data_IF_527378879154
#
_entry.id   IF_527378879154
#
_cell.length_a   1.000
_cell.length_b   1.000
_cell.length_c   1.000
_cell.angle_alpha   90.00
_cell.angle_beta   90.00
_cell.angle_gamma   90.00
#
_symmetry.space_group_name_H-M   'P 1'
#
loop_
_entity.id
_entity.type
_entity.pdbx_description
1 polymer ?
#
# COMPACT_ATOMS: atom_id res chain seq x y z
N UNK A 1 -8.28 -20.86 1.07
CA UNK A 1 -7.01 -19.62 0.97
C UNK A 1 -6.25 -20.22 -0.13
N UNK A 2 -5.64 -21.36 -0.54
CA UNK A 2 -4.73 -21.70 -1.55
C UNK A 2 -4.80 -21.47 -2.83
N UNK A 3 -6.61 -21.61 -3.41
CA UNK A 3 -6.90 -21.05 -4.35
C UNK A 3 -7.05 -19.45 -4.54
N UNK A 4 -7.17 -18.92 -3.37
CA UNK A 4 -7.39 -16.97 -3.13
C UNK A 4 -5.70 -16.97 -4.05
N UNK A 5 -5.22 -17.12 -3.66
CA UNK A 5 -3.57 -17.18 -3.18
C UNK A 5 -3.20 -17.52 -5.01
N UNK A 6 -2.92 -18.65 -5.22
CA UNK A 6 -3.07 -19.03 -6.34
C UNK A 6 -3.97 -17.68 -8.03
N UNK A 7 -5.43 -17.47 -7.60
CA UNK A 7 -5.65 -16.23 -8.46
C UNK A 7 -4.78 -14.88 -8.18
N UNK A 8 -4.53 -14.50 -7.38
CA UNK A 8 -4.05 -13.32 -7.18
C UNK A 8 -2.16 -13.64 -7.87
N UNK A 9 -1.99 -14.50 -7.12
CA UNK A 9 -0.52 -14.77 -7.94
C UNK A 9 -0.54 -14.63 -10.08
N UNK A 10 -1.91 -15.56 -10.51
CA UNK A 10 -1.76 -15.48 -11.64
C UNK A 10 -2.54 -13.72 -12.15
N UNK A 11 -3.30 -13.12 -11.65
CA UNK A 11 -3.84 -11.69 -11.65
C UNK A 11 -2.28 -11.05 -11.78
N UNK A 12 -1.48 -11.13 -10.86
CA UNK A 12 -0.13 -9.93 -10.32
C UNK A 12 0.94 -10.70 -11.99
N UNK A 13 1.11 -12.00 -12.46
CA UNK A 13 2.00 -12.41 -13.35
C UNK A 13 1.19 -12.31 -14.70
N UNK A 14 -0.04 -11.55 -15.04
CA UNK A 14 -0.30 -11.64 -15.87
C UNK A 14 -0.96 -13.01 -16.95
N UNK A 15 -1.41 -13.76 -16.03
CA UNK A 15 -1.61 -15.27 -16.49
C UNK A 15 -2.74 -15.24 -16.60
N UNK A 16 -3.84 -14.35 -15.77
CA UNK A 16 -5.32 -14.41 -16.37
C UNK A 16 -5.90 -13.33 -17.16
N UNK A 17 -6.74 -13.80 -18.37
CA UNK A 17 -7.47 -12.98 -18.96
C UNK A 17 -8.21 -11.89 -17.83
N UNK A 18 -8.54 -10.47 -18.83
CA UNK A 18 -9.20 -9.67 -18.19
C UNK A 18 -10.21 -10.12 -17.50
N UNK A 19 -11.03 -10.77 -18.27
CA UNK A 19 -12.50 -11.59 -17.90
C UNK A 19 -12.43 -12.39 -16.63
N UNK A 20 -11.20 -13.20 -16.60
CA UNK A 20 -11.22 -14.42 -16.10
C UNK A 20 -10.54 -13.53 -14.79
N UNK A 21 -10.32 -12.76 -14.31
CA UNK A 21 -9.63 -11.52 -13.69
C UNK A 21 -10.83 -11.08 -12.86
N UNK A 22 -11.64 -10.37 -13.80
CA UNK A 22 -12.83 -9.49 -13.30
C UNK A 22 -13.74 -10.33 -12.59
N UNK A 23 -14.12 -11.99 -13.20
CA UNK A 23 -14.58 -12.48 -12.04
C UNK A 23 -14.12 -13.08 -11.00
N UNK A 24 -12.55 -13.67 -11.16
CA UNK A 24 -12.29 -13.78 -9.72
C UNK A 24 -12.54 -12.50 -8.58
N UNK A 25 -11.91 -11.46 -8.68
CA UNK A 25 -12.18 -9.96 -8.20
C UNK A 25 -13.61 -9.96 -7.59
N UNK A 26 -14.69 -10.29 -8.42
CA UNK A 26 -16.35 -9.81 -8.13
C UNK A 26 -16.45 -10.87 -7.10
N UNK A 27 -16.34 -12.65 -7.50
CA UNK A 27 -16.53 -13.75 -6.88
C UNK A 27 -16.49 -13.16 -5.23
N UNK A 28 -14.70 -12.83 -5.28
CA UNK A 28 -14.48 -12.17 -3.98
C UNK A 28 -14.81 -11.44 -2.97
N UNK A 29 -15.07 -10.41 -3.90
CA UNK A 29 -16.00 -8.90 -2.87
C UNK A 29 -17.29 -9.25 -2.81
N UNK A 30 -18.18 -10.39 -3.90
CA UNK A 30 -19.40 -11.17 -3.73
C UNK A 30 -19.22 -11.24 -2.05
N UNK A 31 -18.09 -12.63 -2.07
CA UNK A 31 -18.15 -13.18 -0.75
C UNK A 31 -17.85 -12.59 0.54
N UNK A 32 -16.69 -11.45 0.30
CA UNK A 32 -16.35 -10.75 1.22
C UNK A 32 -14.90 -11.62 1.45
N UNK A 33 -13.92 -10.64 1.62
CA UNK A 33 -12.84 -11.19 1.69
C UNK A 33 -12.42 -11.38 3.48
N UNK A 34 -11.31 -12.41 3.38
CA UNK A 34 -10.98 -12.79 4.79
C UNK A 34 -9.68 -12.21 5.04
N UNK A 35 -9.48 -11.98 6.28
CA UNK A 35 -7.89 -11.58 6.59
C UNK A 35 -6.79 -12.77 6.09
N UNK A 36 -7.05 -13.64 6.50
CA UNK A 36 -6.13 -14.64 5.39
C UNK A 36 -6.21 -14.63 4.24
N UNK A 37 -7.28 -14.07 3.02
CA UNK A 37 -6.72 -13.91 1.83
C UNK A 37 -6.18 -12.36 1.79
N UNK A 38 -6.71 -11.59 2.49
CA UNK A 38 -5.85 -10.49 2.47
C UNK A 38 -4.07 -10.76 2.76
N UNK A 39 -3.98 -11.29 3.52
CA UNK A 39 -2.58 -11.69 4.29
C UNK A 39 -2.03 -12.46 3.22
N UNK A 40 -2.15 -13.15 2.18
CA UNK A 40 -1.98 -14.01 1.38
C UNK A 40 -1.82 -12.82 -0.11
N UNK A 41 -2.62 -11.73 -0.68
CA UNK A 41 -2.63 -11.35 -1.33
C UNK A 41 -1.72 -9.85 -1.35
N UNK A 42 -1.13 -9.57 -0.04
CA UNK A 42 -0.27 -8.97 0.31
C UNK A 42 1.62 -9.30 0.44
N UNK A 43 1.67 -10.90 0.63
CA UNK A 43 2.77 -11.90 0.90
C UNK A 43 3.01 -12.00 -0.73
N UNK A 44 1.76 -12.29 -1.52
CA UNK A 44 2.17 -12.36 -3.43
C UNK A 44 2.47 -10.90 -3.90
N UNK A 45 1.97 -9.82 -3.35
CA UNK A 45 2.65 -8.16 -3.83
C UNK A 45 4.00 -8.08 -3.50
N UNK A 46 4.18 -8.60 -2.33
CA UNK A 46 5.51 -8.16 -1.27
C UNK A 46 6.63 -8.90 -2.43
N UNK A 47 6.16 -10.20 -2.51
CA UNK A 47 7.00 -11.57 -3.48
C UNK A 47 7.56 -10.63 -4.42
N UNK A 48 7.22 -9.44 -5.19
CA UNK A 48 6.85 -9.06 -6.45
C UNK A 48 7.00 -7.70 -6.76
N UNK A 49 7.65 -7.55 -5.10
CA UNK A 49 8.19 -5.41 -5.47
C UNK A 49 9.48 -5.63 -5.24
N UNK A 50 10.41 -3.88 -6.05
CA UNK A 50 11.36 -4.33 -5.94
C UNK A 50 11.70 -3.67 -4.07
N UNK A 51 11.82 -4.65 -3.34
CA UNK A 51 12.52 -4.64 -2.01
C UNK A 51 13.30 -3.56 -1.76
N UNK A 52 13.06 -3.04 -0.26
CA UNK A 52 14.01 -2.28 0.30
C UNK A 52 14.91 -3.54 1.38
N UNK A 53 16.09 -3.54 0.93
CA UNK A 53 16.49 -4.37 1.82
C UNK A 53 18.01 -3.36 3.15
N UNK A 54 18.41 -4.42 4.05
CA UNK A 54 18.95 -3.28 5.17
C UNK A 54 18.96 -2.23 5.97
N UNK A 55 17.40 -2.18 5.94
CA UNK A 55 16.88 -1.38 7.02
C UNK A 55 17.39 -1.96 8.86
N UNK A 56 17.57 -1.09 9.42
CA UNK A 56 17.94 -1.74 10.26
C UNK A 56 17.24 -1.26 11.72
N UNK A 57 16.59 -1.57 12.84
CA UNK A 57 16.03 -0.66 13.66
C UNK A 57 14.52 -0.52 12.95
N UNK A 58 13.97 0.71 13.80
CA UNK A 58 12.28 1.38 14.11
C UNK A 58 11.94 1.91 12.43
N UNK A 59 11.41 1.81 11.88
CA UNK A 59 10.87 2.64 11.03
C UNK A 59 9.25 2.66 10.74
N UNK A 60 8.55 3.50 10.38
CA UNK A 60 7.14 3.80 10.37
C UNK A 60 6.49 4.31 9.10
N UNK A 61 5.49 3.85 8.71
CA UNK A 61 4.82 4.33 7.71
C UNK A 61 3.09 4.71 8.45
N UNK A 62 2.98 6.06 7.47
CA UNK A 62 1.39 6.75 7.69
C UNK A 62 0.82 6.74 6.68
N UNK A 63 -0.27 5.66 6.62
CA UNK A 63 -0.74 6.02 5.66
C UNK A 63 -2.67 5.63 5.40
N UNK A 64 -2.89 5.78 4.68
CA UNK A 64 -5.14 5.98 4.58
C UNK A 64 -5.29 4.67 3.30
N UNK A 65 -6.29 4.23 3.49
CA UNK A 65 -7.20 3.45 2.86
C UNK A 65 -7.09 4.28 1.34
N UNK A 66 -7.50 5.63 1.64
CA UNK A 66 -8.23 6.46 0.87
C UNK A 66 -9.34 6.20 0.00
N UNK A 67 -9.64 6.77 -0.71
CA UNK A 67 -11.53 6.66 -1.22
C UNK A 67 -12.49 7.06 -0.52
N UNK A 68 -12.14 8.47 0.12
CA UNK A 68 -13.17 8.53 1.34
C UNK A 68 -14.48 9.81 0.85
N UNK A 69 -14.20 9.83 -0.68
CA UNK A 69 -14.67 11.11 -1.35
C UNK A 69 -14.52 12.43 -0.49
N UNK A 70 -13.68 12.88 0.46
CA UNK A 70 -14.33 14.15 1.21
C UNK A 70 -13.21 15.38 0.60
N UNK A 71 -12.27 14.35 -0.29
CA UNK A 71 -11.19 15.87 -0.70
C UNK A 71 -10.69 16.56 0.40
N UNK A 72 -9.85 15.30 1.38
CA UNK A 72 -9.65 16.40 2.40
C UNK A 72 -8.20 16.55 2.43
N UNK A 73 -7.95 17.18 3.11
CA UNK A 73 -6.04 17.25 3.63
C UNK A 73 -5.28 16.18 3.48
N UNK A 74 -4.42 15.96 3.03
CA UNK A 74 -3.22 14.82 3.19
C UNK A 74 -2.50 14.92 4.47
N UNK A 75 -3.71 14.36 5.44
CA UNK A 75 -2.95 13.94 6.54
C UNK A 75 -2.20 13.22 7.25
N UNK A 76 -2.45 12.00 6.49
CA UNK A 76 -0.83 11.15 6.52
C UNK A 76 0.26 11.46 6.06
N UNK A 77 0.28 12.80 5.10
CA UNK A 77 1.56 12.88 4.67
C UNK A 77 2.00 14.10 5.37
N UNK A 78 1.37 14.99 5.99
CA UNK A 78 1.83 15.79 7.08
C UNK A 78 1.77 15.25 7.96
N UNK A 79 1.70 14.15 8.65
CA UNK A 79 1.89 13.46 9.67
C UNK A 79 3.04 12.81 9.75
N UNK A 80 3.36 12.12 8.52
CA UNK A 80 4.63 11.83 7.80
C UNK A 80 6.24 12.32 8.48
N UNK A 81 5.60 13.59 7.84
CA UNK A 81 7.03 14.76 7.67
C UNK A 81 6.96 15.28 8.73
N UNK A 82 6.15 15.44 9.63
CA UNK A 82 6.06 15.79 11.15
C UNK A 82 6.49 15.10 12.07
N UNK A 83 6.32 13.66 12.09
CA UNK A 83 7.38 12.39 12.84
C UNK A 83 8.78 12.67 12.18
N UNK A 84 8.64 12.77 10.95
CA UNK A 84 10.26 12.57 10.41
C UNK A 84 11.31 13.88 11.28
N UNK A 85 10.34 15.26 11.19
CA UNK A 85 10.48 16.28 12.05
C UNK A 85 11.20 16.16 13.13
N UNK A 86 10.50 15.09 14.09
CA UNK A 86 10.46 14.79 15.13
C UNK A 86 11.65 14.08 15.30
N UNK A 87 12.42 13.36 14.47
CA UNK A 87 13.58 12.09 14.71
C UNK A 87 13.20 10.82 14.13
N UNK A 88 11.68 10.44 14.08
CA UNK A 88 11.62 8.88 13.82
C UNK A 88 11.73 8.92 12.34
N UNK A 89 12.09 7.55 12.28
CA UNK A 89 12.21 7.11 10.73
C UNK A 89 10.88 6.51 10.18
N UNK A 90 10.51 7.46 8.78
CA UNK A 90 9.17 7.49 8.23
C UNK A 90 9.68 6.42 6.90
N UNK A 91 9.08 5.62 6.56
CA UNK A 91 9.30 4.90 5.08
C UNK A 91 7.75 5.35 4.59
N UNK A 92 7.63 6.32 4.02
CA UNK A 92 5.87 6.52 3.23
C UNK A 92 5.69 5.68 2.05
N UNK A 93 4.79 5.18 2.18
CA UNK A 93 4.13 4.23 0.73
C UNK A 93 3.38 4.65 0.25
N UNK A 94 2.98 5.35 -1.02
CA UNK A 94 2.03 6.45 -1.24
C UNK A 94 2.05 6.13 -2.97
N UNK A 95 1.13 6.95 -3.67
CA UNK A 95 0.47 6.92 -4.85
C UNK A 95 0.10 8.24 -5.51
N UNK A 96 0.19 8.56 -6.63
CA UNK A 96 -0.82 9.69 -7.09
C UNK A 96 -2.50 9.80 -7.04
N UNK A 97 -3.09 10.90 -6.69
CA UNK A 97 -4.16 10.65 -6.69
C UNK A 97 -5.36 9.86 -7.61
N UNK A 98 -5.57 8.73 -7.52
CA UNK A 98 -6.98 8.24 -8.48
C UNK A 98 -8.22 8.60 -8.13
N UNK A 99 -8.92 8.96 -6.94
CA UNK A 99 -9.86 9.53 -6.77
C UNK A 99 -10.10 11.31 -5.95
N UNK A 100 -9.26 11.77 -5.55
CA UNK A 100 -9.25 12.50 -5.15
C UNK A 100 -8.13 13.99 -5.65
N UNK A 101 -8.44 15.26 -5.54
CA UNK A 101 -7.88 16.21 -6.01
C UNK A 101 -6.29 16.18 -6.12
N UNK A 102 -5.43 15.61 -4.88
CA UNK A 102 -4.05 15.59 -4.37
C UNK A 102 -3.87 14.08 -3.81
N UNK A 103 -3.18 13.42 -4.46
CA UNK A 103 -2.27 12.08 -3.62
C UNK A 103 -1.67 12.52 -2.65
N UNK A 104 -0.53 11.34 -2.04
CA UNK A 104 0.66 11.94 -1.45
C UNK A 104 1.51 12.29 -2.26
N UNK A 105 1.68 11.83 -3.44
CA UNK A 105 3.17 11.72 -4.12
C UNK A 105 2.77 13.10 -4.86
N UNK A 106 1.36 13.46 -5.37
CA UNK A 106 1.18 14.92 -5.81
C UNK A 106 1.95 16.02 -4.62
N UNK A 107 1.55 16.04 -3.82
CA UNK A 107 1.71 16.92 -2.70
C UNK A 107 2.94 17.10 -2.39
N UNK A 108 3.98 15.53 -2.35
CA UNK A 108 5.14 15.65 -2.01
C UNK A 108 5.95 15.94 -3.51
N UNK A 109 5.69 16.19 -4.25
CA UNK A 109 6.07 16.30 -5.58
C UNK A 109 6.09 18.06 -5.85
N UNK A 110 5.37 18.64 -5.07
CA UNK A 110 4.51 19.94 -5.26
C UNK A 110 5.30 20.67 -3.96
N UNK A 111 5.88 19.88 -2.75
CA UNK A 111 7.06 20.39 -1.79
C UNK A 111 8.39 20.11 -2.47
N UNK A 112 9.03 19.64 -3.83
CA UNK A 112 9.90 19.54 -3.91
C UNK A 112 10.67 18.22 -3.80
N UNK A 113 10.09 17.15 -3.12
CA UNK A 113 10.41 15.92 -2.98
C UNK A 113 10.72 14.95 -4.21
N UNK A 114 11.85 14.10 -4.40
CA UNK A 114 12.09 13.22 -5.69
C UNK A 114 11.05 12.29 -5.59
N UNK A 115 10.41 11.69 -6.30
CA UNK A 115 9.61 10.63 -6.75
C UNK A 115 10.00 9.37 -7.14
N UNK A 116 11.30 9.68 -7.84
CA UNK A 116 12.39 8.42 -8.47
C UNK A 116 13.24 8.48 -7.23
N UNK A 117 12.79 7.59 -6.39
CA UNK A 117 13.80 6.91 -5.36
C UNK A 117 14.11 5.02 -5.64
N UNK A 118 15.71 5.05 -5.57
CA UNK A 118 15.89 3.89 -6.04
C UNK A 118 15.79 2.85 -4.72
N UNK A 119 15.37 1.77 -4.53
CA UNK A 119 15.25 0.88 -3.60
C UNK A 119 16.58 1.34 -2.37
N UNK A 120 17.67 1.13 -3.47
CA UNK A 120 19.17 1.31 -2.91
C UNK A 120 19.49 2.50 -2.15
N UNK A 121 18.88 3.34 -2.30
CA UNK A 121 18.53 4.98 -1.98
C UNK A 121 18.15 5.14 -0.40
N UNK A 122 17.21 4.48 0.18
CA UNK A 122 15.56 4.85 0.82
C UNK A 122 16.97 4.52 2.28
N UNK A 123 17.96 3.55 2.54
CA UNK A 123 18.52 3.52 3.97
C UNK A 123 19.27 4.93 3.83
N UNK A 124 19.97 5.56 3.01
CA UNK A 124 20.88 6.38 3.24
C UNK A 124 19.59 8.17 3.40
N UNK A 125 18.52 7.99 2.46
CA UNK A 125 17.19 9.29 3.01
C UNK A 125 17.09 8.74 4.26
N UNK A 126 16.94 7.77 5.26
CA UNK A 126 16.57 7.55 6.53
C UNK A 126 17.11 7.70 7.38
N UNK A 127 18.56 7.64 7.18
CA UNK A 127 20.02 8.21 7.94
C UNK A 127 20.25 9.85 7.76
N UNK A 128 19.84 10.03 6.90
CA UNK A 128 20.26 11.71 6.30
C UNK A 128 19.18 12.55 7.04
N UNK A 129 17.56 12.08 6.88
CA UNK A 129 16.78 12.93 6.87
C UNK A 129 15.63 12.26 7.62
N UNK A 130 15.39 11.48 7.86
CA UNK A 130 14.70 9.96 8.91
C UNK A 130 13.11 10.07 7.64
N UNK A 131 13.19 10.23 6.52
CA UNK A 131 12.34 10.32 6.09
C UNK A 131 12.36 9.53 4.86
N UNK A 132 12.34 9.31 3.62
CA UNK A 132 11.80 7.56 2.33
C UNK A 132 10.44 7.96 1.70
N UNK A 133 10.47 8.55 0.69
CA UNK A 133 8.83 8.34 0.06
C UNK A 133 9.19 7.15 -0.94
N UNK A 134 8.18 6.31 -1.06
CA UNK A 134 8.03 5.03 -1.83
C UNK A 134 7.18 5.14 -2.87
N UNK A 135 7.44 5.46 -3.69
CA UNK A 135 6.45 5.97 -4.79
C UNK A 135 6.09 4.15 -5.38
N UNK A 136 4.81 4.07 -5.35
CA UNK A 136 4.34 3.13 -5.71
C UNK A 136 4.23 1.93 -7.18
N UNK A 137 4.50 3.13 -7.93
CA UNK A 137 4.85 2.44 -9.52
C UNK A 137 6.03 2.31 -9.46
N UNK A 138 7.11 2.31 -9.04
CA UNK A 138 8.48 2.29 -8.74
C UNK A 138 9.05 1.09 -8.18
N UNK A 139 7.91 0.74 -6.97
CA UNK A 139 8.38 -0.25 -6.14
C UNK A 139 7.53 -1.53 -6.88
N UNK A 140 6.41 -1.34 -7.16
CA UNK A 140 5.26 -2.64 -7.71
C UNK A 140 5.39 -2.61 -9.13
N UNK A 141 6.07 -3.13 -9.85
CA UNK A 141 6.16 -2.86 -10.97
C UNK A 141 4.50 -4.15 -11.94
N UNK A 142 4.80 -5.28 -10.56
CA UNK A 142 3.32 -6.19 -11.57
C UNK A 142 1.81 -6.00 -11.18
N UNK A 143 1.90 -4.25 -10.61
CA UNK A 143 0.77 -3.87 -10.61
C UNK A 143 0.47 -3.23 -11.92
N UNK A 144 1.15 -3.29 -12.81
CA UNK A 144 0.96 -3.13 -14.35
C UNK A 144 -0.28 -3.50 -14.89
N UNK A 145 -0.08 -4.96 -14.50
CA UNK A 145 -1.06 -6.09 -15.00
C UNK A 145 -2.82 -6.08 -14.47
N UNK A 146 -2.29 -5.39 -13.10
CA UNK A 146 -3.65 -5.25 -12.42
C UNK A 146 -4.38 -3.45 -12.70
N UNK A 147 -3.75 -3.03 -12.97
CA UNK A 147 -4.26 -1.73 -13.32
C UNK A 147 -5.44 -1.09 -14.15
N UNK A 148 -5.16 -2.15 -15.76
CA UNK A 148 -6.25 -1.94 -16.72
C UNK A 148 -7.35 -2.51 -16.14
N UNK A 149 -7.35 -4.07 -15.64
CA UNK A 149 -8.38 -4.73 -15.24
C UNK A 149 -9.02 -3.94 -14.27
N UNK A 150 -8.53 -3.36 -13.39
CA UNK A 150 -9.25 -2.62 -12.26
C UNK A 150 -10.00 -1.17 -12.82
N UNK A 151 -9.37 -0.49 -14.06
CA UNK A 151 -10.02 0.69 -15.06
C UNK A 151 -11.54 0.27 -15.47
N UNK A 152 -11.40 -0.82 -15.97
CA UNK A 152 -12.72 -1.60 -16.73
C UNK A 152 -13.43 -2.01 -15.19
N UNK A 153 -13.20 -3.00 -14.48
CA UNK A 153 -14.35 -3.39 -13.99
C UNK A 153 -14.95 -1.85 -13.06
N UNK A 154 -14.19 -0.69 -13.06
CA UNK A 154 -15.11 0.35 -12.57
C UNK A 154 -15.42 0.00 -11.28
N UNK A 155 -14.99 -0.85 -10.30
CA UNK A 155 -15.59 -1.34 -9.24
C UNK A 155 -14.19 -1.21 -8.08
N UNK A 156 -14.69 -1.28 -6.76
CA UNK A 156 -13.57 -1.52 -5.15
C UNK A 156 -13.34 -3.07 -5.49
N UNK A 157 -12.39 -3.06 -5.12
CA UNK A 157 -11.57 -4.62 -5.15
C UNK A 157 -11.20 -4.85 -3.97
N UNK A 158 -10.38 -5.60 -3.37
CA UNK A 158 -9.28 -5.90 -2.14
C UNK A 158 -8.27 -5.28 -2.50
N UNK A 159 -7.83 -4.94 -4.38
CA UNK A 159 -6.67 -4.01 -4.29
C UNK A 159 -7.11 -2.49 -4.28
N UNK A 160 -7.40 -2.35 -3.81
CA UNK A 160 -7.94 -0.84 -3.21
C UNK A 160 -7.87 -0.91 -1.66
N UNK A 161 -7.57 -1.91 -0.99
CA UNK A 161 -7.15 -2.14 0.42
C UNK A 161 -5.28 -2.41 0.48
N UNK A 162 -4.94 -3.07 -0.63
CA UNK A 162 -3.64 -3.62 -0.29
C UNK A 162 -2.49 -2.55 -0.42
N UNK A 163 -2.96 -1.35 -1.08
CA UNK A 163 -2.09 -0.42 -1.25
C UNK A 163 -1.79 0.01 -0.11
N UNK A 164 -2.09 0.70 1.22
CA UNK A 164 -1.81 0.76 2.68
C UNK A 164 -0.59 -0.70 3.51
N UNK A 165 -1.16 -1.57 2.63
CA UNK A 165 -0.40 -3.20 3.40
C UNK A 165 0.80 -3.74 2.80
N UNK A 166 1.26 -3.06 1.51
CA UNK A 166 2.17 -3.86 0.86
C UNK A 166 3.61 -2.51 0.43
N UNK A 167 3.26 -1.52 1.64
CA UNK A 167 5.04 -1.17 1.48
C UNK A 167 6.48 -2.17 1.56
N UNK A 168 7.36 -1.75 0.61
CA UNK A 168 8.01 -2.76 0.20
C UNK A 168 9.58 -2.81 1.27
N UNK A 169 9.48 -1.40 1.72
CA UNK A 169 10.32 -1.53 2.99
C UNK A 169 10.04 -1.80 4.34
N UNK A 170 9.05 -2.71 4.86
CA UNK A 170 8.03 -3.54 5.24
C UNK A 170 8.52 -2.96 6.82
N UNK A 171 8.11 -1.55 6.86
CA UNK A 171 7.84 -0.99 7.89
C UNK A 171 7.74 -1.53 9.11
N UNK A 172 8.40 -1.82 10.48
CA UNK A 172 8.01 -2.42 11.59
C UNK A 172 6.81 -1.99 12.64
N UNK A 173 6.57 -0.51 12.22
CA UNK A 173 5.07 0.41 13.31
C UNK A 173 4.43 1.02 11.46
N UNK A 174 2.90 0.68 11.85
CA UNK A 174 2.03 0.98 11.03
C UNK A 174 0.73 2.03 11.59
N UNK A 175 0.83 3.32 10.85
CA UNK A 175 -0.76 3.82 11.65
C UNK A 175 -1.41 3.99 10.21
N UNK A 176 -2.51 3.24 10.30
CA UNK A 176 -3.43 3.21 9.13
C UNK A 176 -4.56 3.78 9.07
N UNK A 177 -5.29 5.02 8.79
CA UNK A 177 -6.38 5.39 8.25
C UNK A 177 -7.62 4.38 7.57
N UNK A 178 -8.82 4.67 8.00
CA UNK A 178 -10.05 3.75 7.30
C UNK A 178 -10.81 4.49 6.99
N UNK A 179 -11.08 4.42 5.48
CA UNK A 179 -12.44 5.17 5.38
C UNK A 179 -13.55 4.93 5.74
N UNK A 180 -13.40 3.60 5.98
CA UNK A 180 -14.90 2.96 6.05
C UNK A 180 -14.85 1.96 7.46
N UNK A 181 -15.64 2.46 8.65
CA UNK A 181 -15.32 1.69 9.95
C UNK A 181 -15.50 0.13 9.95
N UNK A 182 -16.17 -0.38 9.20
CA UNK A 182 -16.04 -1.95 8.34
C UNK A 182 -15.38 -2.53 8.34
N UNK A 183 -14.28 -1.64 7.61
CA UNK A 183 -13.09 -2.20 7.16
C UNK A 183 -11.45 -2.29 8.39
N UNK A 184 -12.08 -2.05 9.82
CA UNK A 184 -10.75 -2.12 10.86
C UNK A 184 -10.76 -3.14 11.14
N UNK A 185 -11.93 -3.85 11.37
CA UNK A 185 -11.58 -5.37 11.62
C UNK A 185 -10.57 -6.23 10.69
N UNK A 186 -11.16 -6.07 9.30
CA UNK A 186 -10.45 -6.75 8.40
C UNK A 186 -8.90 -6.59 8.30
N UNK A 187 -8.70 -5.34 8.59
CA UNK A 187 -6.96 -4.25 7.92
C UNK A 187 -6.24 -5.29 9.48
N UNK A 188 -7.13 -4.69 10.47
CA UNK A 188 -6.22 -5.20 11.88
C UNK A 188 -5.95 -6.44 12.09
N UNK A 189 -6.55 -7.43 11.69
CA UNK A 189 -6.23 -8.82 11.59
C UNK A 189 -5.50 -9.35 10.73
N UNK A 190 -6.00 -8.29 9.26
CA UNK A 190 -4.50 -8.75 8.44
C UNK A 190 -3.32 -8.50 8.60
N UNK A 191 -3.11 -7.27 9.34
CA UNK A 191 -1.46 -6.46 9.79
C UNK A 191 -1.28 -7.94 10.70
N UNK A 192 -2.08 -7.87 12.05
CA UNK A 192 -1.84 -9.46 12.75
C UNK A 192 -0.95 -9.96 12.55
N UNK A 193 -1.81 -10.33 11.19
CA UNK A 193 -0.68 -11.89 10.02
C UNK A 193 0.51 -11.29 9.66
N UNK A 194 0.67 -10.17 9.50
CA UNK A 194 2.05 -10.03 8.50
C UNK A 194 3.23 -9.46 9.69
N UNK A 195 4.40 -9.05 9.01
CA UNK A 195 5.92 -8.67 10.21
C UNK A 195 5.32 -7.04 11.02
N UNK A 196 4.39 -6.97 10.82
CA UNK A 196 4.18 -5.54 11.36
C UNK A 196 4.40 -5.78 13.25
N UNK A 197 4.88 -5.17 13.70
CA UNK A 197 5.03 -5.29 15.01
C UNK A 197 4.16 -4.53 15.99
N UNK A 198 3.87 -2.89 15.64
CA UNK A 198 2.60 -2.55 16.31
C UNK A 198 1.90 -1.95 15.10
N UNK A 199 0.87 -2.15 15.31
CA UNK A 199 -0.06 -1.32 13.99
C UNK A 199 -1.17 -0.31 15.25
N UNK A 200 -1.74 0.87 14.49
CA UNK A 200 -2.76 1.50 14.94
C UNK A 200 -3.94 1.78 13.42
N UNK A 201 -5.14 0.99 13.74
CA UNK A 201 -5.95 1.32 12.75
C UNK A 201 -6.64 1.79 13.45
N UNK A 202 -7.42 2.88 12.40
CA UNK A 202 -8.54 4.39 12.84
C UNK A 202 -9.35 4.43 11.93
#
# INVERSE_FOLDING_TARGET
>A
ADMAAAGFADIMDGRMTPAQAGCFLMGLRMKGETPLEMAHAVGIALGRANRVEGLEGDCIDVVGTGGDGRNSFNCSTATALTLAGMGYRVVKHGNRAVSSSCGSADALEGLGFPLDVAPEDVRRLLDERNFAFLFAPNFHPSFRNVGPIRRELGIRTLFNLLGPLINPARPTHILLGVARPELVELLAETLRQSHIRKAAVV
#
